data_IF_735512208253
#
_entry.id   IF_735512208253
#
_cell.length_a   1.000
_cell.length_b   1.000
_cell.length_c   1.000
_cell.angle_alpha   90.00
_cell.angle_beta   90.00
_cell.angle_gamma   90.00
#
_symmetry.space_group_name_H-M   'P 1'
#
loop_
_entity.id
_entity.type
_entity.pdbx_description
1 polymer ?
#
# COMPACT_ATOMS: atom_id res chain seq x y z
N UNK A 1 -12.54 -18.34 7.33
CA UNK A 1 -11.20 -18.77 7.28
C UNK A 1 -10.19 -18.21 6.20
N UNK A 2 -10.00 -17.00 5.69
CA UNK A 2 -8.81 -16.83 5.18
C UNK A 2 -8.28 -15.32 5.36
N UNK A 3 -7.94 -14.76 6.32
CA UNK A 3 -7.24 -13.91 6.43
C UNK A 3 -5.53 -13.73 5.20
N UNK A 4 -5.41 -13.56 4.48
CA UNK A 4 -4.44 -13.22 3.87
C UNK A 4 -3.85 -12.06 2.51
N UNK A 5 -4.90 -11.31 2.95
CA UNK A 5 -5.23 -10.41 1.61
C UNK A 5 -4.67 -8.99 1.75
N UNK A 6 -4.62 -8.94 3.13
CA UNK A 6 -3.45 -7.21 3.11
C UNK A 6 -1.77 -7.63 3.50
N UNK A 7 -1.49 -8.80 3.89
CA UNK A 7 -0.08 -9.03 4.15
C UNK A 7 0.58 -10.84 4.06
N UNK A 8 1.03 -11.19 3.88
CA UNK A 8 1.57 -12.80 3.60
C UNK A 8 1.59 -13.30 4.49
N UNK A 9 1.05 -15.28 4.59
CA UNK A 9 1.01 -15.73 5.39
C UNK A 9 1.65 -16.06 6.37
N UNK A 10 2.76 -15.30 6.05
CA UNK A 10 4.22 -15.42 7.15
C UNK A 10 4.55 -14.04 7.92
N UNK A 11 4.23 -12.99 7.58
CA UNK A 11 3.94 -11.50 8.17
C UNK A 11 2.87 -11.40 9.24
N UNK A 12 3.49 -10.24 10.45
CA UNK A 12 2.57 -10.24 11.11
C UNK A 12 1.55 -8.82 10.85
N UNK A 13 0.24 -9.37 11.18
CA UNK A 13 -0.33 -7.99 10.62
C UNK A 13 0.03 -6.52 10.72
N UNK A 14 -0.18 -5.78 9.73
CA UNK A 14 0.29 -4.30 9.77
C UNK A 14 -0.10 -3.54 11.77
N UNK A 15 0.47 -2.41 11.89
CA UNK A 15 0.02 -1.85 13.33
C UNK A 15 -0.39 -0.58 13.15
N UNK A 16 0.40 0.17 11.72
CA UNK A 16 0.11 1.30 11.22
C UNK A 16 -0.02 1.84 9.88
N UNK A 17 -1.43 1.97 9.31
CA UNK A 17 -1.65 1.94 7.87
C UNK A 17 -1.78 3.04 7.71
N UNK A 18 -0.75 3.78 6.22
CA UNK A 18 -0.71 5.25 6.12
C UNK A 18 -1.64 4.70 4.53
N UNK A 19 -2.91 5.59 4.63
CA UNK A 19 -3.69 5.48 3.31
C UNK A 19 -3.17 6.92 2.27
N UNK A 20 -2.93 6.38 1.04
CA UNK A 20 -2.80 7.35 0.33
C UNK A 20 -3.77 7.51 -0.61
N UNK A 21 -4.69 8.11 -0.29
CA UNK A 21 -5.98 8.37 -1.77
C UNK A 21 -6.34 6.95 -2.06
N UNK A 22 -6.11 6.03 -1.18
CA UNK A 22 -7.30 4.72 -1.46
C UNK A 22 -8.36 4.30 -0.56
N UNK A 23 -9.49 5.01 -0.62
CA UNK A 23 -10.54 4.62 0.22
C UNK A 23 -10.75 3.44 0.50
N UNK A 24 -11.21 2.46 -1.38
CA UNK A 24 -11.19 0.78 -0.92
C UNK A 24 -10.27 -0.14 -0.56
N UNK A 25 -8.98 0.33 0.18
CA UNK A 25 -8.37 -0.15 1.09
C UNK A 25 -9.12 -0.09 2.89
N UNK A 26 -9.72 0.77 3.08
CA UNK A 26 -10.45 1.19 4.10
C UNK A 26 -11.52 -0.57 4.88
N UNK A 27 -12.46 -0.45 4.26
CA UNK A 27 -13.07 -1.98 4.44
C UNK A 27 -11.85 -3.05 4.86
N UNK A 28 -11.01 -3.14 4.04
CA UNK A 28 -10.08 -4.44 4.27
C UNK A 28 -9.51 -4.25 5.58
N UNK A 29 -8.79 -2.87 5.88
CA UNK A 29 -7.83 -2.12 7.14
C UNK A 29 -8.65 -2.32 8.58
N UNK A 30 -10.17 -2.35 8.43
CA UNK A 30 -11.10 -2.45 9.17
C UNK A 30 -11.24 -3.56 9.66
N UNK A 31 -11.33 -4.91 9.12
CA UNK A 31 -11.80 -6.20 9.27
C UNK A 31 -10.21 -6.59 9.69
N UNK A 32 -9.14 -6.17 9.61
CA UNK A 32 -7.89 -7.08 10.04
C UNK A 32 -8.25 -6.84 11.62
N UNK A 33 -7.53 -7.94 12.49
CA UNK A 33 -7.75 -8.16 13.88
C UNK A 33 -6.07 -8.16 14.42
N UNK A 34 -6.00 -7.24 15.70
CA UNK A 34 -6.54 -6.23 15.87
C UNK A 34 -6.28 -5.01 14.95
N UNK A 35 -7.33 -4.09 14.71
CA UNK A 35 -7.65 -3.04 13.72
C UNK A 35 -6.25 -2.28 13.99
N UNK A 36 -5.52 -1.95 13.08
CA UNK A 36 -4.46 -0.98 13.13
C UNK A 36 -4.97 0.65 13.23
N UNK A 37 -3.79 1.09 14.10
CA UNK A 37 -3.83 2.72 13.36
C UNK A 37 -3.97 3.42 11.78
N UNK A 38 -4.86 3.77 11.54
CA UNK A 38 -5.20 4.17 10.05
C UNK A 38 -4.36 6.13 9.79
N UNK A 39 -4.53 6.25 8.92
CA UNK A 39 -3.74 7.95 8.72
C UNK A 39 -4.20 8.05 6.92
N UNK A 40 -4.90 8.92 6.57
CA UNK A 40 -5.43 8.75 5.60
C UNK A 40 -5.07 10.05 5.18
N UNK A 41 -3.97 10.24 4.15
CA UNK A 41 -3.47 11.90 3.57
C UNK A 41 -4.01 11.80 1.88
N UNK A 42 -3.25 12.68 1.34
CA UNK A 42 -3.01 13.19 -0.23
C UNK A 42 -1.74 12.87 -0.53
N UNK A 43 -1.37 12.46 -1.58
CA UNK A 43 -0.41 11.94 -1.76
C UNK A 43 0.54 12.91 -1.84
N UNK A 44 0.37 14.64 -2.01
CA UNK A 44 1.06 15.79 -2.21
C UNK A 44 1.87 15.82 -0.58
N UNK A 45 1.09 15.31 0.35
CA UNK A 45 1.01 15.68 1.93
C UNK A 45 2.44 14.41 2.49
N UNK A 46 2.46 13.48 1.29
CA UNK A 46 3.71 12.40 1.89
C UNK A 46 4.56 13.03 1.80
N UNK A 47 6.07 13.27 2.65
CA UNK A 47 7.04 13.33 2.64
C UNK A 47 7.87 12.99 4.55
N UNK A 48 8.70 13.70 4.16
CA UNK A 48 9.75 12.70 5.60
C UNK A 48 9.22 12.96 6.86
N UNK A 49 8.51 14.55 7.43
CA UNK A 49 8.00 14.36 8.57
C UNK A 49 7.09 13.96 9.13
N UNK A 50 6.34 13.39 8.01
CA UNK A 50 4.74 12.95 7.85
C UNK A 50 5.34 11.37 8.49
N UNK A 51 5.98 10.63 7.37
CA UNK A 51 6.62 9.09 7.44
C UNK A 51 7.40 9.06 9.46
N UNK A 52 8.49 10.17 8.99
CA UNK A 52 8.89 9.61 10.49
C UNK A 52 7.88 10.53 12.05
N UNK A 53 6.84 10.68 12.01
CA UNK A 53 5.34 10.42 12.63
C UNK A 53 4.70 10.04 12.83
N UNK A 54 4.12 9.44 11.46
CA UNK A 54 3.44 8.26 11.69
C UNK A 54 3.65 7.06 11.82
N UNK A 55 5.07 6.95 11.53
CA UNK A 55 6.30 5.86 11.30
C UNK A 55 5.11 4.42 10.86
N UNK A 56 4.63 4.24 9.59
CA UNK A 56 3.82 3.27 9.06
C UNK A 56 4.84 2.30 9.07
N UNK A 57 4.19 1.09 9.05
CA UNK A 57 4.60 -0.45 8.64
C UNK A 57 3.72 -0.69 7.60
N UNK A 58 2.62 -0.41 6.92
CA UNK A 58 2.10 -0.37 5.87
C UNK A 58 1.61 1.45 5.32
N UNK A 59 2.21 1.32 3.71
CA UNK A 59 0.93 2.04 2.87
C UNK A 59 0.49 1.32 1.92
N UNK A 60 -0.87 1.77 1.80
CA UNK A 60 -2.16 1.72 0.68
C UNK A 60 -2.14 2.29 0.00
N UNK A 61 -2.12 2.23 -1.05
CA UNK A 61 -2.46 3.46 -2.57
C UNK A 61 -3.19 2.66 -3.71
N UNK A 62 -3.55 3.40 -4.13
CA UNK A 62 -4.18 3.15 -5.94
C UNK A 62 -2.63 2.69 -6.71
N UNK A 63 -3.39 1.37 -7.66
CA UNK A 63 -2.74 1.52 -8.71
C UNK A 63 -2.55 2.46 -9.33
N UNK A 64 -3.49 3.07 -9.59
CA UNK A 64 -3.77 4.26 -11.13
C UNK A 64 -4.64 5.44 -10.15
N UNK A 65 -4.53 6.80 -10.12
CA UNK A 65 -5.51 7.70 -9.85
C UNK A 65 -5.14 9.15 -10.53
N UNK A 66 -6.11 9.77 -11.05
CA UNK A 66 -5.94 11.37 -11.79
C UNK A 66 -4.86 12.26 -10.71
N UNK A 67 -3.44 11.89 -11.45
CA UNK A 67 -2.32 13.07 -10.61
C UNK A 67 -1.36 12.23 -10.28
N UNK A 68 -1.45 10.71 -10.10
CA UNK A 68 0.00 10.13 -9.91
C UNK A 68 -0.61 8.60 -9.86
N UNK A 69 0.53 8.17 -10.00
CA UNK A 69 0.47 6.05 -10.45
C UNK A 69 1.08 5.48 -8.86
N UNK A 70 1.14 4.33 -9.13
CA UNK A 70 1.69 3.46 -8.18
C UNK A 70 3.33 4.00 -8.01
N UNK A 71 3.93 3.92 -9.21
CA UNK A 71 5.02 3.97 -9.33
C UNK A 71 5.86 5.10 -8.92
N UNK A 72 4.83 6.07 -9.02
CA UNK A 72 5.74 7.56 -8.44
C UNK A 72 5.32 7.69 -6.94
N UNK A 73 4.94 6.97 -6.90
CA UNK A 73 4.25 6.92 -4.95
C UNK A 73 5.73 5.97 -4.41
N UNK A 74 5.81 4.77 -4.95
CA UNK A 74 7.11 4.09 -4.87
C UNK A 74 8.31 4.93 -4.37
N UNK A 75 8.86 5.68 -5.94
CA UNK A 75 10.02 5.81 -5.79
C UNK A 75 9.98 7.02 -4.88
N UNK A 76 9.00 7.91 -4.84
CA UNK A 76 9.09 8.83 -3.94
C UNK A 76 9.20 7.76 -1.88
N UNK A 77 8.89 7.34 -1.74
CA UNK A 77 9.05 6.40 -0.77
C UNK A 77 10.12 5.99 -0.19
N UNK A 78 11.21 5.11 -1.23
CA UNK A 78 12.07 5.11 -1.66
C UNK A 78 12.86 6.00 -1.30
N UNK A 79 12.84 7.21 -2.24
CA UNK A 79 13.53 8.49 -1.58
C UNK A 79 12.87 8.86 -0.25
N UNK A 80 12.58 8.70 0.57
CA UNK A 80 12.54 8.57 1.78
C UNK A 80 12.90 7.82 2.62
N UNK A 81 13.47 7.01 2.50
CA UNK A 81 14.17 6.04 2.93
C UNK A 81 12.79 4.92 3.79
N UNK A 82 11.47 4.68 3.15
CA UNK A 82 10.58 3.79 3.51
C UNK A 82 11.02 2.68 3.34
N UNK A 83 10.95 1.41 4.39
CA UNK A 83 11.15 0.19 4.71
C UNK A 83 10.15 -0.53 5.04
N UNK A 84 8.77 -0.21 5.13
CA UNK A 84 7.47 -0.89 5.40
C UNK A 84 6.96 -1.72 3.95
N UNK A 85 5.39 -2.11 4.52
CA UNK A 85 5.01 -3.16 3.25
C UNK A 85 4.45 -1.81 2.34
N UNK A 86 3.98 -2.40 0.94
CA UNK A 86 3.62 -1.77 -0.22
C UNK A 86 2.30 -2.24 -0.32
N UNK A 87 1.10 -2.05 -0.25
CA UNK A 87 -0.16 -2.48 -1.20
C UNK A 87 -0.55 -1.48 -1.65
N UNK A 88 -0.74 -2.29 -3.30
CA UNK A 88 -1.17 -1.53 -4.30
C UNK A 88 -2.59 -1.84 -4.65
N UNK A 89 -3.98 -0.96 -4.44
CA UNK A 89 -4.98 -1.53 -4.69
C UNK A 89 -5.40 -1.36 -6.31
N UNK A 90 -6.13 -2.02 -6.98
CA UNK A 90 -6.06 -2.44 -8.43
C UNK A 90 -7.63 -2.42 -8.30
N UNK A 91 -8.01 -1.75 -10.03
CA UNK A 91 -9.82 -2.68 -10.12
C UNK A 91 -9.41 -4.02 -10.91
N UNK A 92 -10.52 -4.50 -11.58
CA UNK A 92 -9.88 -5.83 -12.46
C UNK A 92 -8.84 -5.46 -13.23
N UNK A 93 -7.63 -6.26 -13.38
CA UNK A 93 -7.19 -6.04 -14.42
C UNK A 93 -7.07 -7.01 -15.55
N UNK A 94 -6.80 -6.78 -16.76
CA UNK A 94 -6.75 -7.92 -18.04
C UNK A 94 -5.67 -8.90 -17.73
N UNK A 95 -4.27 -8.38 -17.36
CA UNK A 95 -2.95 -9.27 -16.73
C UNK A 95 -2.59 -8.43 -15.23
N UNK A 96 -3.29 -9.27 -14.08
CA UNK A 96 -2.84 -8.81 -12.65
C UNK A 96 -0.91 -9.05 -12.58
N UNK A 97 -0.97 -10.49 -13.18
CA UNK A 97 1.00 -10.95 -13.29
C UNK A 97 1.44 -10.13 -13.39
N UNK A 98 1.48 -9.10 -14.72
CA UNK A 98 2.43 -8.55 -15.19
C UNK A 98 2.50 -7.27 -14.50
N UNK A 99 1.02 -6.58 -13.99
CA UNK A 99 1.57 -5.16 -13.48
C UNK A 99 2.11 -5.56 -12.24
N UNK A 100 1.59 -6.61 -11.38
CA UNK A 100 2.72 -7.15 -10.11
C UNK A 100 3.93 -7.45 -10.16
N UNK A 101 4.12 -8.10 -11.36
CA UNK A 101 5.89 -7.93 -11.91
C UNK A 101 6.52 -6.76 -11.80
N UNK A 102 5.86 -5.35 -12.73
CA UNK A 102 6.29 -4.43 -12.97
C UNK A 102 6.28 -3.60 -11.56
N UNK A 103 5.41 -3.46 -10.03
CA UNK A 103 5.22 -2.80 -9.49
C UNK A 103 6.66 -3.52 -8.70
N UNK A 104 7.01 -4.71 -8.47
CA UNK A 104 7.91 -5.86 -7.72
C UNK A 104 9.10 -5.20 -8.44
N UNK A 105 9.36 -4.78 -9.65
CA UNK A 105 10.78 -4.38 -10.17
C UNK A 105 10.71 -3.02 -9.45
N UNK A 106 9.96 -1.98 -9.75
CA UNK A 106 9.91 -0.80 -9.06
C UNK A 106 10.03 -0.66 -7.60
N UNK A 107 9.67 -1.39 -7.17
CA UNK A 107 9.95 -1.66 -5.54
C UNK A 107 11.37 -1.87 -5.07
N UNK A 108 12.17 -2.41 -5.69
CA UNK A 108 13.47 -2.24 -5.61
C UNK A 108 13.80 -3.06 -4.38
N UNK A 109 13.19 -4.06 -3.98
CA UNK A 109 13.32 -5.11 -2.79
C UNK A 109 12.09 -4.56 -1.56
N UNK A 110 11.52 -3.36 -1.85
CA UNK A 110 10.40 -3.10 -0.55
C UNK A 110 9.44 -3.79 -1.22
N UNK A 111 8.33 -4.86 0.42
CA UNK A 111 7.80 -5.71 0.36
C UNK A 111 6.42 -5.15 -0.51
N UNK A 112 6.28 -5.60 -1.58
CA UNK A 112 4.58 -4.80 -2.14
C UNK A 112 3.97 -6.44 -2.32
N UNK A 113 2.26 -5.87 -2.74
CA UNK A 113 1.22 -6.60 -3.20
C UNK A 113 0.36 -6.23 -3.89
N UNK A 114 0.40 -6.01 -5.03
CA UNK A 114 -0.82 -6.39 -6.08
C UNK A 114 -2.30 -6.93 -5.47
N UNK A 115 -3.28 -5.83 -5.08
CA UNK A 115 -5.02 -6.10 -4.60
C UNK A 115 -5.50 -5.66 -4.97
N UNK A 116 -6.48 -7.06 -5.81
CA UNK A 116 -7.63 -6.87 -6.90
C UNK A 116 -8.64 -6.58 -6.32
N UNK A 117 -9.45 -5.31 -6.51
CA UNK A 117 -11.07 -5.21 -5.07
C UNK A 117 -11.89 -4.17 -6.56
N UNK A 118 -13.18 -4.96 -6.47
CA UNK A 118 -14.34 -5.17 -7.12
C UNK A 118 -14.89 -6.48 -7.70
N UNK A 119 -14.11 -7.23 -7.83
CA UNK A 119 -14.56 -8.55 -8.26
C UNK A 119 -15.86 -9.23 -7.37
#
# INVERSE_FOLDING_TARGET
MDQPLFYGADTAPPRSVLVIEAPEALPLIEALDPPPRVLAIRFRQLGAGLLALAQPDCVALPLLRPGFDALEVIEKLQALGYTGHICAFAPPLPDPDLVAAELQQAAAGLPLRLIIVGA
#
